data_IF_615926873409
#
_entry.id   IF_615926873409
#
_cell.length_a   1.000
_cell.length_b   1.000
_cell.length_c   1.000
_cell.angle_alpha   90.00
_cell.angle_beta   90.00
_cell.angle_gamma   90.00
#
_symmetry.space_group_name_H-M   'P 1'
#
loop_
_entity.id
_entity.type
_entity.pdbx_description
1 polymer ?
#
# COMPACT_ATOMS: atom_id res chain seq x y z
N UNK A 1 1.80 27.14 9.11
CA UNK A 1 1.98 25.99 9.11
C UNK A 1 0.69 24.94 8.64
N UNK A 2 0.53 23.90 7.71
CA UNK A 2 -0.30 23.94 7.05
C UNK A 2 -1.04 21.85 7.80
N UNK A 3 -2.03 22.50 8.23
CA UNK A 3 -2.75 20.99 8.17
C UNK A 3 -3.32 20.40 7.30
N UNK A 4 -2.99 19.02 7.95
CA UNK A 4 -3.60 18.27 7.14
C UNK A 4 -3.46 16.83 7.52
N UNK A 5 -4.25 16.09 6.57
CA UNK A 5 -5.10 14.65 7.52
C UNK A 5 -4.50 13.42 6.44
N UNK A 6 -3.94 12.44 6.50
CA UNK A 6 -3.41 11.79 6.37
C UNK A 6 -4.58 10.72 5.63
N UNK A 7 -4.30 10.58 4.03
CA UNK A 7 -5.21 10.15 3.37
C UNK A 7 -5.21 8.33 3.71
N UNK A 8 -4.29 7.94 4.23
CA UNK A 8 -4.48 6.74 4.72
C UNK A 8 -5.16 5.95 6.00
N UNK A 9 -4.53 6.84 7.00
CA UNK A 9 -5.64 6.88 8.52
C UNK A 9 -6.06 7.57 8.97
N UNK A 10 -6.57 8.73 8.06
CA UNK A 10 -6.83 9.95 9.22
C UNK A 10 -6.12 10.79 9.81
N UNK A 11 -4.93 10.51 10.16
CA UNK A 11 -3.78 11.03 11.09
C UNK A 11 -4.12 12.86 10.74
N UNK A 12 -3.94 13.57 11.77
CA UNK A 12 -3.69 15.00 11.75
C UNK A 12 -2.21 14.98 11.73
N UNK A 13 -1.49 15.88 10.30
CA UNK A 13 -0.45 15.86 10.43
C UNK A 13 0.43 17.35 10.27
N UNK A 14 1.38 17.93 10.37
CA UNK A 14 1.71 19.45 11.05
C UNK A 14 2.83 19.45 9.65
N UNK A 15 2.97 20.65 8.87
CA UNK A 15 4.08 20.79 7.96
C UNK A 15 3.78 20.15 6.28
N UNK A 16 4.54 20.09 5.97
CA UNK A 16 4.59 20.40 4.00
C UNK A 16 3.41 18.92 3.81
N UNK A 17 2.74 19.11 2.60
CA UNK A 17 1.46 18.70 2.27
C UNK A 17 1.60 17.37 1.85
N UNK A 18 1.70 15.78 2.35
CA UNK A 18 1.94 14.60 1.92
C UNK A 18 0.97 14.08 1.83
N UNK A 19 0.39 13.07 0.87
CA UNK A 19 -0.56 11.84 0.85
C UNK A 19 -0.38 11.23 1.92
N UNK A 20 0.59 10.87 2.39
CA UNK A 20 0.47 9.88 3.63
C UNK A 20 1.56 10.19 4.68
N UNK A 21 1.24 10.14 6.17
CA UNK A 21 1.97 9.78 7.14
C UNK A 21 2.87 8.99 6.46
N UNK A 22 4.07 8.87 7.54
CA UNK A 22 5.34 8.18 7.50
C UNK A 22 5.34 6.76 7.94
N UNK A 23 4.16 6.48 8.75
CA UNK A 23 3.94 5.31 9.15
C UNK A 23 2.47 4.55 7.94
N UNK A 24 1.86 5.20 7.22
CA UNK A 24 1.44 4.44 6.40
C UNK A 24 2.07 4.65 4.96
N UNK A 25 3.36 5.54 4.67
CA UNK A 25 4.12 5.39 3.97
C UNK A 25 5.15 3.82 4.09
N UNK A 26 5.38 3.64 4.79
CA UNK A 26 5.99 2.29 5.91
C UNK A 26 5.56 1.25 5.48
N UNK A 27 4.59 0.88 6.11
CA UNK A 27 3.29 -0.22 5.38
C UNK A 27 3.29 -0.17 3.86
N UNK A 28 3.07 0.93 2.97
CA UNK A 28 2.54 0.62 1.93
C UNK A 28 3.47 0.40 1.05
N UNK A 29 5.21 0.92 1.42
CA UNK A 29 6.10 0.28 0.83
C UNK A 29 6.65 -1.06 1.34
N UNK A 30 6.19 -2.15 2.13
CA UNK A 30 6.52 -3.18 2.73
C UNK A 30 5.26 -3.97 2.51
N UNK A 31 4.24 -3.16 2.03
CA UNK A 31 3.16 -4.25 1.10
C UNK A 31 3.70 -4.51 -0.22
N UNK A 32 3.66 -3.46 -0.68
CA UNK A 32 4.49 -3.23 -2.05
C UNK A 32 5.39 -4.31 -2.61
N UNK A 33 6.40 -4.50 -1.40
CA UNK A 33 7.71 -5.68 -1.85
C UNK A 33 7.19 -7.02 -1.71
N UNK A 34 6.64 -6.87 -0.62
CA UNK A 34 5.90 -8.37 -0.31
C UNK A 34 4.76 -8.57 -1.32
N UNK A 35 4.22 -7.96 -2.25
CA UNK A 35 3.36 -8.60 -3.38
C UNK A 35 4.30 -8.14 -4.52
N UNK A 36 5.26 -7.52 -4.82
CA UNK A 36 6.34 -7.73 -5.67
C UNK A 36 7.14 -9.32 -5.60
N UNK A 37 7.77 -9.56 -4.46
CA UNK A 37 8.17 -10.69 -3.95
C UNK A 37 7.30 -11.93 -4.57
N UNK A 38 6.28 -11.95 -4.20
CA UNK A 38 5.04 -12.79 -4.26
C UNK A 38 4.61 -13.33 -5.84
N UNK A 39 4.76 -11.89 -6.85
CA UNK A 39 4.46 -12.23 -7.85
C UNK A 39 5.45 -12.68 -8.85
N UNK A 40 6.85 -12.33 -8.14
CA UNK A 40 7.96 -12.82 -8.68
C UNK A 40 8.53 -14.41 -8.46
N UNK A 41 7.81 -14.68 -7.51
CA UNK A 41 7.95 -16.04 -6.77
C UNK A 41 6.61 -17.08 -7.79
N UNK A 42 5.44 -16.39 -8.07
CA UNK A 42 4.57 -17.01 -8.26
C UNK A 42 3.86 -16.51 -9.92
N UNK A 43 4.70 -16.06 -10.88
CA UNK A 43 4.57 -15.50 -12.11
C UNK A 43 2.92 -15.87 -12.76
N UNK A 44 2.68 -16.87 -12.56
CA UNK A 44 0.81 -17.31 -12.63
C UNK A 44 -0.42 -17.16 -12.17
N UNK A 45 0.50 -16.37 -10.77
CA UNK A 45 -0.79 -16.65 -9.15
C UNK A 45 -1.86 -15.06 -9.60
N UNK A 46 -3.02 -15.78 -9.79
CA UNK A 46 -4.34 -14.35 -9.53
C UNK A 46 -4.03 -14.18 -8.16
N UNK A 47 -4.71 -12.68 -8.29
CA UNK A 47 -5.14 -11.35 -7.74
C UNK A 47 -5.62 -12.75 -6.01
N UNK A 48 -6.34 -13.72 -6.53
CA UNK A 48 -7.16 -14.78 -5.78
C UNK A 48 -6.33 -15.22 -4.53
N UNK A 49 -5.06 -15.73 -5.72
CA UNK A 49 -3.78 -16.89 -4.77
C UNK A 49 -3.38 -15.56 -3.82
N UNK A 50 -2.95 -14.32 -3.95
CA UNK A 50 -2.32 -13.24 -3.54
C UNK A 50 -3.06 -13.05 -2.54
N UNK A 51 -4.31 -13.39 -2.66
CA UNK A 51 -5.33 -12.66 -1.37
C UNK A 51 -5.34 -13.60 -0.65
N UNK A 52 -5.06 -15.04 -0.87
CA UNK A 52 -5.34 -16.39 0.06
C UNK A 52 -3.86 -16.50 1.00
N UNK A 53 -2.94 -16.22 0.10
CA UNK A 53 -1.47 -16.37 0.86
C UNK A 53 -0.99 -15.28 1.76
N UNK A 54 -1.10 -14.30 1.06
CA UNK A 54 -0.63 -12.57 1.70
C UNK A 54 -1.56 -11.99 2.90
N UNK A 55 -3.12 -12.89 2.87
CA UNK A 55 -4.30 -11.72 3.39
C UNK A 55 -4.39 -10.32 3.12
N UNK A 56 -3.73 -9.67 1.75
CA UNK A 56 -3.31 -8.47 1.39
C UNK A 56 -4.87 -8.16 0.71
N UNK A 57 -5.94 -7.60 0.90
CA UNK A 57 -6.81 -7.11 0.46
C UNK A 57 -6.80 -6.81 -1.28
N UNK A 58 -7.69 -7.47 -2.18
CA UNK A 58 -7.30 -7.04 -3.70
C UNK A 58 -7.84 -5.14 -3.88
N UNK A 59 -8.19 -4.72 -3.15
CA UNK A 59 -8.59 -3.29 -3.54
C UNK A 59 -7.22 -2.44 -2.69
N UNK A 60 -6.52 -2.60 -2.28
CA UNK A 60 -5.08 -2.27 -1.97
C UNK A 60 -3.81 -2.85 -3.04
N UNK A 61 -4.08 -4.15 -3.49
CA UNK A 61 -3.44 -4.69 -4.23
C UNK A 61 -3.96 -3.60 -5.98
N UNK A 62 -4.95 -3.75 -6.23
CA UNK A 62 -5.35 -3.10 -6.96
C UNK A 62 -4.61 -1.34 -7.30
N UNK A 63 -5.12 -0.66 -6.14
CA UNK A 63 -4.70 0.84 -5.81
C UNK A 63 -2.73 0.96 -5.89
N UNK A 64 -1.98 0.08 -5.62
CA UNK A 64 -0.85 -0.53 -6.34
C UNK A 64 -0.62 -0.49 -7.59
N UNK A 65 -1.28 -1.48 -7.76
CA UNK A 65 -0.77 -1.66 -9.55
C UNK A 65 -1.42 -0.02 -10.89
N UNK A 66 -1.97 0.63 -10.08
CA UNK A 66 -2.73 1.68 -10.78
C UNK A 66 -1.59 2.50 -10.66
N UNK A 67 -1.00 2.84 -9.61
CA UNK A 67 0.21 3.82 -9.54
C UNK A 67 1.40 3.51 -10.07
N UNK A 68 1.57 2.22 -10.85
CA UNK A 68 2.71 2.36 -11.30
C UNK A 68 3.14 2.27 -12.55
#
# INVERSE_FOLDING_TARGET
MTLFNCGGCGKLLAGTMQSLCSDCLKSRVALTRQIKSFLQEHPNASLMDLYMQTGIPMHKVKDLLKQG
#
